data_IF_165010357540
#
_entry.id   IF_165010357540
#
_cell.length_a   1.000
_cell.length_b   1.000
_cell.length_c   1.000
_cell.angle_alpha   90.00
_cell.angle_beta   90.00
_cell.angle_gamma   90.00
#
_symmetry.space_group_name_H-M   'P 1'
#
loop_
_entity.id
_entity.type
_entity.pdbx_description
1 polymer ?
#
# COMPACT_ATOMS: atom_id res chain seq x y z
N UNK A 1 7.50 3.96 -28.59
CA UNK A 1 6.25 3.88 -26.89
C UNK A 1 7.63 3.60 -25.70
N UNK A 2 7.55 4.48 -24.80
CA UNK A 2 8.50 3.68 -23.53
C UNK A 2 7.34 3.64 -22.40
N UNK A 3 7.31 2.01 -22.53
CA UNK A 3 6.40 1.73 -21.35
C UNK A 3 6.96 1.70 -20.24
N UNK A 4 7.38 2.98 -19.27
CA UNK A 4 7.64 2.78 -17.78
C UNK A 4 7.04 1.80 -17.48
N UNK A 5 8.01 0.56 -16.84
CA UNK A 5 7.52 -0.39 -15.99
C UNK A 5 7.40 0.00 -15.06
N UNK A 6 6.49 0.61 -14.49
CA UNK A 6 6.08 1.06 -12.73
C UNK A 6 5.07 -0.72 -12.56
N UNK A 7 6.20 -1.45 -11.52
CA UNK A 7 6.06 -2.82 -10.95
C UNK A 7 5.28 -1.87 -9.62
N UNK A 8 5.48 -0.96 -8.98
CA UNK A 8 4.77 -0.63 -7.51
C UNK A 8 3.73 0.57 -7.84
N UNK A 9 3.05 0.48 -6.91
CA UNK A 9 2.22 1.88 -6.77
C UNK A 9 1.77 1.94 -4.67
N UNK A 10 1.79 3.59 -4.85
CA UNK A 10 1.78 3.62 -3.21
C UNK A 10 0.32 3.76 -3.40
N UNK A 11 -0.33 3.16 -2.05
CA UNK A 11 -2.15 3.15 -1.38
C UNK A 11 -2.01 3.92 -0.10
N UNK A 12 -3.04 4.46 0.32
CA UNK A 12 -2.88 5.50 1.30
C UNK A 12 -3.08 4.95 3.10
N UNK A 13 -2.32 3.73 2.71
CA UNK A 13 -1.92 2.68 3.69
C UNK A 13 -1.01 3.26 4.71
N UNK A 14 -0.44 3.36 5.91
CA UNK A 14 0.46 3.61 6.89
C UNK A 14 0.03 3.51 8.48
N UNK A 15 1.34 2.55 8.85
CA UNK A 15 0.88 2.91 10.02
C UNK A 15 2.88 3.90 10.84
N UNK A 16 2.72 4.61 10.24
CA UNK A 16 3.53 5.97 11.15
C UNK A 16 3.51 6.66 12.31
N UNK A 17 2.51 6.47 12.83
CA UNK A 17 1.58 7.03 14.08
C UNK A 17 1.84 6.06 15.10
N UNK A 18 1.56 4.56 14.65
CA UNK A 18 1.79 3.49 15.67
C UNK A 18 2.06 2.09 15.15
N UNK A 19 3.60 2.18 15.37
CA UNK A 19 4.24 0.74 14.63
C UNK A 19 3.22 -0.47 14.91
N UNK A 20 2.85 -1.44 13.84
CA UNK A 20 2.08 -2.29 13.89
C UNK A 20 0.42 -2.07 13.23
N UNK A 21 0.07 -0.88 13.29
CA UNK A 21 -1.30 -0.58 13.40
C UNK A 21 -1.55 0.47 12.32
N UNK A 22 -1.65 0.20 10.87
CA UNK A 22 -1.69 -0.20 9.98
C UNK A 22 -3.37 1.06 9.56
N UNK A 23 -3.32 2.12 9.18
CA UNK A 23 -4.63 2.94 9.18
C UNK A 23 -4.62 3.83 7.27
N UNK A 24 -5.59 3.52 6.52
CA UNK A 24 -5.99 4.19 5.77
C UNK A 24 -5.61 6.07 5.80
N UNK A 25 -5.02 6.83 5.40
CA UNK A 25 -5.28 8.10 5.64
C UNK A 25 -6.94 8.64 5.20
N UNK A 26 -7.65 8.08 4.41
CA UNK A 26 -8.54 8.02 3.97
C UNK A 26 -9.82 7.98 5.70
N UNK A 27 -9.08 7.66 6.73
CA UNK A 27 -9.98 7.53 7.75
C UNK A 27 -10.99 6.48 8.04
N UNK A 28 -11.30 5.52 6.81
CA UNK A 28 -11.95 4.39 6.58
C UNK A 28 -11.19 3.61 7.50
N UNK A 29 -11.90 2.65 8.25
CA UNK A 29 -11.51 1.36 9.17
C UNK A 29 -10.96 0.37 8.22
N UNK A 30 -9.71 -0.33 8.39
CA UNK A 30 -9.06 -1.56 7.72
C UNK A 30 -9.97 -2.45 8.29
N UNK A 31 -10.87 -3.28 6.98
CA UNK A 31 -11.62 -4.13 7.40
C UNK A 31 -10.84 -5.41 6.71
N UNK A 32 -10.32 -5.07 5.89
CA UNK A 32 -9.33 -6.22 4.56
C UNK A 32 -7.64 -5.82 4.61
N UNK A 33 -7.38 -6.61 4.18
CA UNK A 33 -5.75 -6.85 3.93
C UNK A 33 -5.20 -8.09 3.09
N UNK A 34 -4.43 -7.61 1.86
CA UNK A 34 -3.93 -8.43 1.34
C UNK A 34 -2.46 -8.14 1.31
N UNK A 35 -1.60 -8.77 2.00
CA UNK A 35 -0.31 -8.27 2.70
C UNK A 35 0.50 -9.66 1.94
N UNK A 36 1.52 -9.36 1.52
CA UNK A 36 2.78 -10.19 0.44
C UNK A 36 2.52 -11.28 1.71
N UNK A 37 2.64 -13.06 1.45
CA UNK A 37 3.32 -13.47 2.41
C UNK A 37 4.56 -14.57 2.13
N UNK A 38 4.98 -13.94 1.63
CA UNK A 38 6.65 -14.75 1.14
C UNK A 38 7.72 -14.90 2.06
N UNK A 39 8.84 -15.49 2.17
CA UNK A 39 9.85 -15.73 2.67
C UNK A 39 10.82 -14.88 2.24
N UNK A 40 11.57 -14.39 2.86
CA UNK A 40 11.76 -14.41 4.65
C UNK A 40 11.16 -13.46 5.40
N UNK A 41 10.52 -12.65 4.96
CA UNK A 41 9.78 -12.05 6.21
C UNK A 41 8.08 -11.89 5.70
N UNK A 42 7.24 -11.86 6.76
CA UNK A 42 5.88 -11.82 6.85
C UNK A 42 5.62 -10.42 6.72
N UNK A 43 4.81 -9.32 5.72
CA UNK A 43 4.34 -8.28 5.57
C UNK A 43 3.41 -8.24 6.50
N UNK A 44 2.74 -7.00 7.12
CA UNK A 44 3.61 -5.98 7.09
C UNK A 44 4.68 -5.72 8.00
N UNK A 45 4.93 -5.94 8.80
CA UNK A 45 6.26 -6.05 9.83
C UNK A 45 7.50 -7.08 9.44
N UNK A 46 8.18 -6.68 8.45
CA UNK A 46 9.46 -7.17 8.22
C UNK A 46 10.47 -7.36 9.43
N UNK A 47 10.04 -8.37 10.09
CA UNK A 47 10.68 -7.93 11.49
C UNK A 47 11.70 -7.15 12.32
N UNK A 48 11.13 -6.18 13.28
CA UNK A 48 11.55 -5.58 14.39
C UNK A 48 12.85 -6.32 15.07
N UNK A 49 13.45 -7.40 14.64
CA UNK A 49 14.56 -7.80 14.81
C UNK A 49 16.05 -7.67 15.29
N UNK A 50 16.08 -6.58 13.55
CA UNK A 50 17.55 -6.46 13.31
C UNK A 50 17.69 -5.13 13.36
N UNK A 51 17.06 -4.27 14.83
CA UNK A 51 16.89 -2.75 15.04
C UNK A 51 17.27 -1.29 14.44
N UNK A 52 16.65 -1.66 13.38
CA UNK A 52 16.44 -0.06 12.94
C UNK A 52 15.05 -0.67 11.78
N UNK A 53 14.18 -0.40 12.22
CA UNK A 53 12.58 -0.56 11.66
C UNK A 53 11.98 0.56 12.36
N UNK A 54 12.05 1.56 11.96
CA UNK A 54 11.23 3.02 11.74
C UNK A 54 10.81 3.82 11.21
N UNK A 55 11.04 2.83 9.80
CA UNK A 55 11.23 3.80 8.28
C UNK A 55 9.91 3.10 7.12
N UNK A 56 10.00 1.70 7.62
CA UNK A 56 8.42 1.32 6.37
C UNK A 56 7.41 1.14 6.78
N UNK A 57 7.04 2.68 6.95
CA UNK A 57 5.65 2.90 7.63
C UNK A 57 4.57 3.11 6.39
N UNK A 58 5.17 2.56 4.90
CA UNK A 58 4.06 2.67 3.67
C UNK A 58 4.17 1.35 2.81
N UNK A 59 2.50 1.12 2.79
CA UNK A 59 2.25 0.37 2.29
C UNK A 59 2.00 1.07 -0.06
N UNK A 60 2.35 -0.30 -0.54
CA UNK A 60 2.61 -0.11 -1.58
C UNK A 60 1.94 -1.52 -2.66
N UNK A 61 1.18 -1.50 -3.69
CA UNK A 61 0.66 -2.48 -4.38
C UNK A 61 2.13 -3.34 -5.45
N UNK A 62 2.34 -4.14 -5.98
CA UNK A 62 3.61 -4.81 -6.28
C UNK A 62 2.83 -5.68 -7.38
N UNK A 63 3.27 -5.11 -8.90
CA UNK A 63 2.82 -5.66 -9.83
C UNK A 63 3.72 -7.72 -9.98
N UNK A 64 4.92 -7.31 -9.36
CA UNK A 64 5.79 -8.44 -9.58
C UNK A 64 5.19 -9.34 -8.35
N UNK A 65 4.31 -8.72 -7.34
CA UNK A 65 3.72 -9.86 -6.94
C UNK A 65 2.37 -9.94 -6.40
N UNK A 66 1.50 -10.36 -7.45
CA UNK A 66 0.40 -10.25 -8.35
C UNK A 66 -0.62 -8.94 -7.46
N UNK A 67 -0.49 -7.63 -7.62
CA UNK A 67 -0.83 -6.62 -6.74
C UNK A 67 -0.91 -6.96 -5.25
N UNK A 68 -0.34 -7.75 -4.20
CA UNK A 68 -0.50 -8.00 -3.13
C UNK A 68 0.61 -7.16 -2.41
N UNK A 69 0.12 -6.54 -1.15
CA UNK A 69 0.67 -5.55 -0.60
C UNK A 69 1.96 -5.42 0.27
N UNK A 70 3.13 -4.91 0.35
CA UNK A 70 4.34 -4.51 1.18
C UNK A 70 4.16 -3.58 1.96
N UNK A 71 5.15 -3.49 3.07
CA UNK A 71 5.62 -2.14 3.41
C UNK A 71 6.80 -1.87 3.29
N UNK A 72 7.52 -0.71 2.93
CA UNK A 72 8.83 -0.16 2.01
C UNK A 72 8.84 1.35 3.25
N UNK A 73 10.08 1.62 3.03
CA UNK A 73 10.44 2.80 3.09
C UNK A 73 9.67 4.47 2.33
N UNK A 74 8.64 4.87 3.69
CA UNK A 74 8.03 5.97 2.50
C UNK A 74 8.37 6.76 2.12
N UNK A 75 9.93 7.17 1.79
CA UNK A 75 10.92 7.90 1.39
C UNK A 75 11.81 7.56 0.29
N UNK A 76 11.42 6.10 0.15
CA UNK A 76 11.54 5.54 -1.25
C UNK A 76 11.35 6.17 -2.54
N UNK A 77 11.66 6.38 -3.31
CA UNK A 77 11.50 6.63 -4.75
C UNK A 77 10.95 5.69 -5.32
N UNK A 78 9.64 5.44 -5.41
CA UNK A 78 8.58 4.92 -6.06
C UNK A 78 8.38 5.41 -7.26
N UNK A 79 9.41 6.43 -7.99
CA UNK A 79 9.12 7.63 -9.31
C UNK A 79 7.63 8.21 -9.32
N UNK A 80 7.34 7.70 -8.06
CA UNK A 80 5.96 8.92 -7.71
C UNK A 80 4.59 8.36 -8.20
N UNK A 81 4.66 7.16 -8.10
CA UNK A 81 3.25 6.05 -8.73
C UNK A 81 2.59 6.28 -7.31
N UNK A 82 1.24 6.51 -7.21
CA UNK A 82 0.24 6.23 -6.50
C UNK A 82 -1.24 6.45 -6.68
N UNK A 83 -1.94 5.47 -6.19
CA UNK A 83 -3.54 5.37 -6.65
C UNK A 83 -4.19 6.03 -5.71
N UNK A 84 -4.57 7.01 -6.31
CA UNK A 84 -5.99 8.10 -5.26
C UNK A 84 -7.04 8.02 -5.39
N UNK A 85 -7.92 7.60 -4.22
CA UNK A 85 -9.63 7.80 -4.14
C UNK A 85 -9.81 8.94 -4.11
N UNK A 86 -11.21 8.77 -5.20
CA UNK A 86 -12.02 9.98 -5.23
C UNK A 86 -13.20 9.98 -4.79
N UNK A 87 -13.51 10.71 -3.35
CA UNK A 87 -14.85 10.31 -3.13
C UNK A 87 -15.78 11.94 -4.01
N UNK A 88 -16.30 11.46 -5.18
CA UNK A 88 -17.75 11.86 -6.08
C UNK A 88 -18.29 10.88 -6.76
N UNK A 89 -19.42 10.58 -5.98
CA UNK A 89 -20.19 9.39 -6.71
C UNK A 89 -21.22 10.36 -8.03
N UNK A 90 -21.31 11.65 -8.42
CA UNK A 90 -21.73 12.27 -8.83
C UNK A 90 -21.39 12.14 -10.78
N UNK A 91 -20.19 11.62 -10.99
CA UNK A 91 -19.26 12.16 -12.37
C UNK A 91 -19.07 10.34 -12.77
N UNK A 92 -19.58 9.36 -12.17
CA UNK A 92 -19.85 8.21 -13.66
C UNK A 92 -20.65 7.46 -13.67
N UNK A 93 -21.64 7.82 -15.08
CA UNK A 93 -22.71 7.35 -15.45
C UNK A 93 -22.46 5.89 -15.38
N UNK A 94 -21.85 5.36 -15.50
CA UNK A 94 -21.08 3.47 -15.54
C UNK A 94 -19.94 3.05 -14.83
N UNK A 95 -20.43 3.35 -13.08
CA UNK A 95 -19.04 2.88 -12.66
C UNK A 95 -19.11 1.43 -11.66
N UNK A 96 -18.09 1.01 -12.43
CA UNK A 96 -17.62 -0.51 -11.93
C UNK A 96 -17.09 -0.20 -10.25
N UNK A 97 -17.95 -0.46 -9.63
CA UNK A 97 -17.51 -0.88 -8.16
C UNK A 97 -16.18 -1.20 -7.82
N UNK A 98 -15.29 -0.81 -7.54
CA UNK A 98 -14.40 -1.23 -7.09
C UNK A 98 -14.77 -1.91 -5.55
N UNK A 99 -14.93 -2.95 -5.08
CA UNK A 99 -14.91 -3.35 -3.59
C UNK A 99 -14.02 -3.02 -2.96
N UNK A 100 -14.54 -2.19 -1.89
CA UNK A 100 -13.87 -1.44 -0.95
C UNK A 100 -14.07 -2.70 0.32
N UNK A 101 -13.11 -3.68 0.46
CA UNK A 101 -13.68 -4.72 1.71
C UNK A 101 -13.03 -4.11 2.77
#
# INVERSE_FOLDING_TARGET
MHIVSVDAWWIGLTDIKTEGSFKWDSGHPLSFTDWYQGPPSSEPDDLGILGNTNDVDCAHLSARLLFQWQDEDCVRDLSNHALCEFRYAFICPNKIRLLQF
#
